data_IF_205749723522
#
_entry.id   IF_205749723522
#
_cell.length_a   1.000
_cell.length_b   1.000
_cell.length_c   1.000
_cell.angle_alpha   90.00
_cell.angle_beta   90.00
_cell.angle_gamma   90.00
#
_symmetry.space_group_name_H-M   'P 1'
#
loop_
_entity.id
_entity.type
_entity.pdbx_description
1 polymer ?
#
# COMPACT_ATOMS: atom_id res chain seq x y z
N UNK A 1 -0.81 -8.12 -14.51
CA UNK A 1 -0.08 -7.46 -15.38
C UNK A 1 0.34 -6.36 -14.75
N UNK A 2 -0.59 -5.33 -13.98
CA UNK A 2 -0.57 -4.02 -13.42
C UNK A 2 0.23 -4.06 -12.00
N UNK A 3 -0.39 -4.99 -11.28
CA UNK A 3 0.29 -5.19 -9.64
C UNK A 3 2.41 -5.17 -9.47
N UNK A 4 2.76 -5.61 -10.89
CA UNK A 4 4.17 -5.57 -11.11
C UNK A 4 4.93 -4.51 -11.28
N UNK A 5 4.37 -4.03 -11.91
CA UNK A 5 4.79 -2.61 -12.94
C UNK A 5 4.74 -1.38 -11.23
N UNK A 6 3.33 -1.44 -10.75
CA UNK A 6 3.28 -0.30 -9.80
C UNK A 6 4.30 -0.83 -8.39
N UNK A 7 4.37 -2.30 -8.20
CA UNK A 7 5.77 -2.47 -7.04
C UNK A 7 7.02 -2.24 -7.37
N UNK A 8 7.61 -2.51 -8.89
CA UNK A 8 8.84 -2.20 -9.34
C UNK A 8 9.06 -0.94 -9.69
N UNK A 9 8.16 -0.37 -9.66
CA UNK A 9 8.91 1.30 -9.91
C UNK A 9 8.65 2.10 -8.07
N UNK A 10 7.85 1.40 -6.77
CA UNK A 10 7.84 1.66 -6.25
C UNK A 10 9.16 1.70 -5.38
N UNK A 11 9.30 0.12 -5.56
CA UNK A 11 10.70 0.22 -4.94
C UNK A 11 12.29 1.16 -5.83
N UNK A 12 12.04 1.03 -7.13
CA UNK A 12 13.13 1.46 -7.50
C UNK A 12 13.49 3.29 -7.12
N UNK A 13 12.17 4.05 -6.98
CA UNK A 13 12.46 4.89 -6.64
C UNK A 13 11.63 5.52 -5.65
N UNK A 14 11.16 4.77 -4.34
CA UNK A 14 11.04 4.95 -2.98
C UNK A 14 11.77 3.94 -1.90
N UNK A 15 12.93 3.20 -2.25
CA UNK A 15 13.23 2.17 -1.79
C UNK A 15 12.81 1.49 0.20
N UNK A 16 13.20 3.36 0.72
CA UNK A 16 12.71 3.17 1.94
C UNK A 16 11.38 4.19 2.35
N UNK A 17 10.15 3.35 2.60
CA UNK A 17 9.31 3.64 3.13
C UNK A 17 8.30 3.08 4.01
N UNK A 18 7.68 3.57 5.15
CA UNK A 18 6.93 2.59 6.24
C UNK A 18 5.61 2.63 5.59
N UNK A 19 4.64 1.67 5.95
CA UNK A 19 2.82 1.57 5.49
C UNK A 19 2.41 1.87 7.27
N UNK A 20 1.64 2.85 7.13
CA UNK A 20 1.04 3.15 8.12
C UNK A 20 -0.37 2.22 8.27
N UNK A 21 0.05 1.22 9.31
CA UNK A 21 -0.97 0.32 9.66
C UNK A 21 -2.48 0.54 10.19
N UNK A 22 -1.98 1.15 11.05
CA UNK A 22 -3.26 2.01 11.92
C UNK A 22 -4.13 2.80 11.11
N UNK A 23 -3.79 3.44 10.45
CA UNK A 23 -4.94 4.35 8.91
C UNK A 23 -5.31 3.17 7.95
N UNK A 24 -4.94 2.01 7.97
CA UNK A 24 -5.69 1.68 6.85
C UNK A 24 -7.18 1.16 6.97
N UNK A 25 -7.89 1.66 5.83
CA UNK A 25 -9.61 1.88 5.77
C UNK A 25 -9.85 0.69 5.20
N UNK A 26 -10.46 -0.16 5.85
CA UNK A 26 -10.68 -1.54 5.66
C UNK A 26 -12.43 -1.43 4.46
N UNK A 27 -12.79 -2.24 3.58
CA UNK A 27 -14.07 -2.19 3.02
C UNK A 27 -15.02 -3.15 4.05
N UNK A 28 -15.92 -2.22 4.59
CA UNK A 28 -17.24 -3.27 4.61
C UNK A 28 -17.82 -4.25 4.10
N UNK A 29 -18.67 -5.36 4.78
CA UNK A 29 -19.24 -6.32 3.95
C UNK A 29 -18.53 -7.80 4.07
N UNK A 30 -18.62 -8.67 3.30
CA UNK A 30 -17.92 -10.09 3.31
C UNK A 30 -16.90 -10.08 2.81
N UNK A 31 -15.76 -9.32 2.78
CA UNK A 31 -14.26 -9.33 2.08
C UNK A 31 -13.15 -8.86 3.07
N UNK A 32 -12.73 -9.98 3.22
CA UNK A 32 -11.64 -10.53 3.87
C UNK A 32 -10.55 -9.85 3.70
N UNK A 33 -9.88 -8.94 4.76
CA UNK A 33 -8.96 -8.20 4.43
C UNK A 33 -8.57 -7.51 3.10
N UNK A 34 -9.89 -6.67 2.87
CA UNK A 34 -10.11 -5.61 1.64
C UNK A 34 -9.60 -4.41 2.15
N UNK A 35 -8.59 -3.98 1.86
CA UNK A 35 -8.44 -2.52 1.93
C UNK A 35 -9.26 -1.36 1.11
N UNK A 36 -9.53 -0.39 1.37
CA UNK A 36 -9.75 0.56 0.30
C UNK A 36 -8.58 1.49 0.32
N UNK A 37 -8.01 1.93 1.65
CA UNK A 37 -6.46 2.71 0.97
C UNK A 37 -5.63 2.20 1.88
N UNK A 38 -4.71 2.25 2.12
CA UNK A 38 -3.51 2.00 2.16
C UNK A 38 -2.28 3.31 2.39
N UNK A 39 -2.11 4.14 3.40
CA UNK A 39 -1.48 5.52 3.33
C UNK A 39 0.19 4.58 3.64
N UNK A 40 1.11 4.91 3.19
CA UNK A 40 2.61 4.90 3.41
C UNK A 40 3.01 6.19 3.39
N UNK A 41 4.27 6.53 3.45
CA UNK A 41 5.32 7.69 3.97
C UNK A 41 6.44 7.51 3.07
N UNK A 42 7.08 7.99 2.75
CA UNK A 42 8.60 7.49 2.20
C UNK A 42 9.63 8.57 3.45
N UNK A 43 10.55 7.91 4.16
CA UNK A 43 11.35 7.62 5.38
C UNK A 43 12.92 8.26 4.82
N UNK A 44 13.49 9.12 3.66
CA UNK A 44 14.42 9.00 3.08
C UNK A 44 15.38 9.78 4.42
#
# INVERSE_FOLDING_TARGET
MQCRVALTELLARCPDFEVAESRIVWSGGSYVRRPLSVPFRVTS
#
